data_IF_202045539608
#
_entry.id   IF_202045539608
#
_cell.length_a   1.000
_cell.length_b   1.000
_cell.length_c   1.000
_cell.angle_alpha   90.00
_cell.angle_beta   90.00
_cell.angle_gamma   90.00
#
_symmetry.space_group_name_H-M   'P 1'
#
loop_
_entity.id
_entity.type
_entity.pdbx_description
1 polymer ?
#
# COMPACT_ATOMS: atom_id res chain seq x y z
N UNK A 1 9.17 16.10 9.54
CA UNK A 1 7.64 16.70 9.12
C UNK A 1 6.83 15.72 10.09
N UNK A 2 5.86 17.12 10.36
CA UNK A 2 5.38 16.25 11.81
C UNK A 2 3.71 15.94 11.57
N UNK A 3 3.50 14.88 11.51
CA UNK A 3 1.99 13.84 10.98
C UNK A 3 1.00 14.10 11.96
N UNK A 4 1.34 14.37 13.01
CA UNK A 4 0.17 14.69 14.17
C UNK A 4 -0.41 15.94 13.97
N UNK A 5 -1.41 16.21 13.93
CA UNK A 5 -1.91 17.72 13.71
C UNK A 5 -0.72 18.61 12.72
N UNK A 6 -0.80 17.75 11.48
CA UNK A 6 0.09 18.61 10.78
C UNK A 6 -0.65 19.90 10.16
N UNK A 7 0.39 21.03 9.47
CA UNK A 7 -0.20 22.40 8.47
C UNK A 7 -0.43 22.04 7.62
N UNK A 8 -0.45 21.28 7.04
CA UNK A 8 -1.14 20.67 5.53
C UNK A 8 -1.10 19.19 5.24
N UNK A 9 -1.65 18.76 4.40
CA UNK A 9 -1.89 16.95 4.39
C UNK A 9 -0.66 16.93 3.47
N UNK A 10 -0.67 15.37 3.98
CA UNK A 10 0.91 14.78 3.81
C UNK A 10 0.69 13.72 2.53
N UNK A 11 1.06 13.60 1.79
CA UNK A 11 1.13 12.72 0.76
C UNK A 11 1.77 11.61 0.87
N UNK A 12 0.69 10.57 0.88
CA UNK A 12 1.77 9.22 1.18
C UNK A 12 1.33 8.33 -0.26
N UNK A 13 2.39 7.27 -0.23
CA UNK A 13 2.21 6.48 -0.83
C UNK A 13 2.20 4.69 -0.84
N UNK A 14 1.84 4.01 -1.47
CA UNK A 14 1.32 2.61 -1.19
C UNK A 14 0.86 1.93 -2.08
N UNK A 15 1.38 0.51 -1.78
CA UNK A 15 1.35 -0.83 -3.26
C UNK A 15 0.64 -1.77 -2.91
N UNK A 16 -0.09 -1.80 -4.03
CA UNK A 16 -0.54 -3.26 -4.05
C UNK A 16 0.31 -4.42 -4.47
N UNK A 17 1.15 -4.99 -4.15
CA UNK A 17 2.14 -6.08 -4.78
C UNK A 17 1.84 -7.19 -4.65
N UNK A 18 1.04 -7.59 -6.04
CA UNK A 18 0.72 -8.89 -6.67
C UNK A 18 1.80 -9.85 -7.03
N UNK A 19 1.49 -10.95 -6.74
CA UNK A 19 2.32 -12.22 -7.05
C UNK A 19 0.76 -12.97 -7.53
N UNK A 20 0.29 -13.81 -8.30
CA UNK A 20 -0.33 -14.85 -8.68
C UNK A 20 -1.63 -14.08 -7.74
N UNK A 21 -2.28 -15.17 -7.37
CA UNK A 21 -3.18 -15.07 -6.25
C UNK A 21 -3.12 -14.03 -4.87
N UNK A 22 -1.68 -13.95 -4.41
CA UNK A 22 -1.42 -13.21 -3.34
C UNK A 22 -0.82 -11.92 -3.39
N UNK A 23 -1.30 -11.38 -2.23
CA UNK A 23 -0.81 -9.76 -2.12
C UNK A 23 0.06 -9.52 -0.98
N UNK A 24 1.16 -8.56 -1.06
CA UNK A 24 1.61 -8.36 -0.43
C UNK A 24 1.14 -7.45 1.04
N UNK A 25 1.14 -8.10 2.18
CA UNK A 25 0.92 -6.93 3.62
C UNK A 25 1.79 -6.88 4.61
N UNK A 26 2.23 -5.66 5.31
CA UNK A 26 2.76 -5.40 6.33
C UNK A 26 2.36 -5.15 7.44
N UNK A 27 2.65 -5.72 8.64
CA UNK A 27 2.10 -5.34 9.78
C UNK A 27 3.10 -4.04 10.50
N UNK A 28 2.30 -2.80 10.83
CA UNK A 28 2.75 -1.52 11.35
C UNK A 28 3.37 -1.84 12.73
N UNK A 29 4.63 -1.47 12.81
CA UNK A 29 5.38 -1.19 13.81
C UNK A 29 5.36 -0.33 14.73
N UNK A 30 5.20 1.15 14.14
CA UNK A 30 4.77 2.44 14.54
C UNK A 30 2.94 2.85 14.65
N UNK A 31 2.99 3.71 15.52
CA UNK A 31 1.82 4.28 15.30
C UNK A 31 1.45 5.66 14.25
N UNK A 32 0.19 6.32 13.63
CA UNK A 32 -0.85 5.31 14.10
C UNK A 32 -0.75 3.86 13.98
N UNK A 33 -1.77 3.30 14.41
CA UNK A 33 -2.40 1.88 14.00
C UNK A 33 -1.30 1.19 13.75
N UNK A 34 -0.45 1.03 15.20
CA UNK A 34 0.84 -0.16 15.43
C UNK A 34 0.28 -1.24 15.93
N UNK A 35 0.23 -2.08 15.03
CA UNK A 35 0.36 -3.79 15.12
C UNK A 35 -0.66 -4.55 14.15
N UNK A 36 -1.60 -3.19 13.26
CA UNK A 36 -2.29 -3.45 12.36
C UNK A 36 -1.58 -3.63 11.04
N UNK A 37 -2.16 -4.59 10.11
CA UNK A 37 -1.62 -5.15 8.93
C UNK A 37 -2.40 -4.01 7.91
N UNK A 38 -1.34 -3.70 6.61
CA UNK A 38 -1.50 -3.19 5.97
C UNK A 38 -1.25 -2.75 4.37
N UNK A 39 -1.33 -2.79 3.62
CA UNK A 39 -0.43 -2.44 2.37
C UNK A 39 1.59 -1.87 2.95
N UNK A 40 2.52 -1.94 1.89
CA UNK A 40 3.31 -1.26 2.37
C UNK A 40 2.98 0.15 1.75
N UNK A 41 4.09 0.53 2.34
CA UNK A 41 3.87 2.67 2.44
C UNK A 41 3.96 3.46 3.19
N UNK A 42 4.32 4.70 2.64
CA UNK A 42 4.74 6.16 3.65
C UNK A 42 4.66 7.26 3.04
N UNK A 43 5.14 7.93 3.61
CA UNK A 43 4.98 9.29 2.69
C UNK A 43 6.04 9.42 2.15
N UNK A 44 5.88 10.56 1.17
CA UNK A 44 6.26 11.00 -0.08
C UNK A 44 7.47 11.99 0.61
N UNK A 45 8.99 11.59 0.29
CA UNK A 45 10.07 12.70 0.56
C UNK A 45 9.67 14.07 -0.55
N UNK A 46 10.56 14.63 -0.13
CA UNK A 46 10.26 16.46 -0.97
C UNK A 46 11.24 15.65 -2.22
N UNK A 47 11.19 15.97 -3.42
CA UNK A 47 11.69 15.58 -4.60
C UNK A 47 12.08 14.19 -5.06
N UNK A 48 11.09 13.06 -4.55
CA UNK A 48 10.88 11.78 -5.07
C UNK A 48 9.36 12.47 -6.16
N UNK A 49 9.72 11.36 -7.29
CA UNK A 49 8.44 11.32 -7.93
C UNK A 49 7.70 9.83 -7.52
N UNK A 50 6.02 9.74 -7.44
CA UNK A 50 5.33 9.12 -6.52
C UNK A 50 5.82 7.31 -6.92
N UNK A 51 6.36 7.27 -7.95
CA UNK A 51 6.74 5.80 -8.10
C UNK A 51 8.42 5.57 -7.69
N UNK A 52 8.90 6.42 -7.35
CA UNK A 52 10.29 6.62 -6.71
C UNK A 52 9.94 6.30 -4.90
N UNK A 53 8.99 7.23 -4.59
CA UNK A 53 8.50 7.00 -3.36
C UNK A 53 7.91 5.74 -3.09
N UNK A 54 6.71 5.16 -4.16
CA UNK A 54 6.50 3.90 -3.45
C UNK A 54 7.65 2.63 -3.90
N UNK A 55 8.56 2.45 -4.65
CA UNK A 55 9.30 1.30 -4.79
C UNK A 55 10.60 1.92 -3.35
N UNK A 56 10.84 2.79 -3.06
CA UNK A 56 11.41 3.08 -2.22
C UNK A 56 10.91 2.55 -0.65
N UNK A 57 9.65 2.93 -0.48
CA UNK A 57 8.96 2.27 0.95
C UNK A 57 8.60 0.37 1.04
N UNK A 58 8.13 0.02 -0.53
CA UNK A 58 8.36 -1.21 -0.43
C UNK A 58 9.73 -1.66 -0.25
N UNK A 59 10.87 -1.61 -0.79
CA UNK A 59 12.48 -1.92 -0.41
C UNK A 59 12.61 -1.93 0.59
N UNK A 60 12.29 -0.53 1.87
CA UNK A 60 12.52 -0.20 3.43
C UNK A 60 11.90 -1.13 4.10
N UNK A 61 10.54 -1.62 3.13
CA UNK A 61 9.24 -2.11 4.48
C UNK A 61 9.69 -3.73 4.38
N UNK A 62 10.08 -3.92 3.18
CA UNK A 62 9.86 -6.03 2.44
C UNK A 62 10.95 -6.24 2.26
N UNK A 63 11.75 -5.48 1.93
CA UNK A 63 13.22 -6.15 1.22
C UNK A 63 13.28 -6.31 -0.48
N UNK A 64 11.76 -6.31 -1.01
CA UNK A 64 11.32 -5.97 -2.43
C UNK A 64 12.16 -5.39 -2.64
N UNK A 65 12.27 -5.43 -4.37
CA UNK A 65 12.51 -4.29 -5.53
C UNK A 65 11.31 -4.66 -6.07
N UNK A 66 10.56 -3.52 -6.50
CA UNK A 66 9.11 -3.93 -7.33
C UNK A 66 8.94 -2.50 -8.43
N UNK A 67 8.13 -3.21 -9.73
CA UNK A 67 8.02 -2.15 -10.05
C UNK A 67 6.40 -1.71 -10.32
N UNK A 68 6.11 -0.20 -10.36
CA UNK A 68 5.03 0.01 -10.82
C UNK A 68 4.18 -0.25 -11.60
N UNK A 69 2.94 -0.80 -11.62
CA UNK A 69 2.36 -0.94 -12.98
C UNK A 69 1.05 -0.01 -13.37
N UNK A 70 0.70 1.40 -12.42
CA UNK A 70 -0.01 2.03 -12.14
C UNK A 70 -0.70 2.38 -11.29
N UNK A 71 -1.28 3.19 -11.22
CA UNK A 71 -2.33 3.81 -9.97
C UNK A 71 -3.51 2.99 -10.11
N UNK A 72 -4.09 2.27 -8.60
CA UNK A 72 -5.03 1.68 -8.71
C UNK A 72 -6.08 3.00 -7.79
N UNK A 73 -6.14 3.33 -7.13
CA UNK A 73 -6.55 4.80 -6.26
C UNK A 73 -5.83 5.87 -5.54
N UNK A 74 -6.95 6.97 -5.64
CA UNK A 74 -6.59 8.30 -4.84
C UNK A 74 -7.62 8.53 -3.88
N UNK A 75 -7.07 8.50 -2.71
CA UNK A 75 -7.82 8.86 -1.13
C UNK A 75 -7.37 9.67 -0.26
N UNK A 76 -8.37 9.90 0.23
CA UNK A 76 -8.55 11.15 1.44
C UNK A 76 -8.48 10.00 2.64
N UNK A 77 -7.57 10.43 3.63
CA UNK A 77 -7.88 10.10 5.14
C UNK A 77 -8.02 11.28 5.95
N UNK A 78 -8.58 11.70 6.32
CA UNK A 78 -8.63 12.41 7.18
C UNK A 78 -9.11 12.14 8.45
N UNK A 79 -8.06 12.03 9.95
CA UNK A 79 -8.45 11.60 10.93
C UNK A 79 -9.10 12.91 12.01
N UNK A 80 -10.12 13.19 12.68
CA UNK A 80 -10.67 14.31 13.29
C UNK A 80 -9.87 13.99 14.99
N UNK A 81 -9.09 15.42 15.67
CA UNK A 81 -8.80 15.27 17.08
C UNK A 81 -9.69 15.32 17.54
N UNK A 82 -9.93 14.62 18.67
CA UNK A 82 -10.43 14.92 20.13
C UNK A 82 -10.02 15.54 20.94
N UNK A 83 -10.56 16.09 21.76
CA UNK A 83 -12.33 17.00 21.83
C UNK A 83 -11.95 18.18 21.25
N UNK A 84 -11.19 18.48 20.32
CA UNK A 84 -10.93 20.29 19.69
C UNK A 84 -11.81 19.96 18.55
N UNK A 85 -12.04 18.64 17.33
CA UNK A 85 -12.34 18.38 16.25
C UNK A 85 -11.42 19.07 15.29
N UNK A 86 -10.11 19.51 15.80
CA UNK A 86 -9.03 19.92 15.22
C UNK A 86 -8.63 18.67 14.06
N UNK A 87 -8.23 18.78 12.97
CA UNK A 87 -7.90 17.73 12.11
C UNK A 87 -6.33 17.13 12.75
N UNK A 88 -6.35 15.72 13.24
CA UNK A 88 -5.31 14.75 13.70
C UNK A 88 -3.82 14.38 13.08
N UNK A 89 -5.19 13.58 11.82
CA UNK A 89 -4.19 13.72 10.41
C UNK A 89 -4.64 13.26 9.47
N UNK A 90 -3.74 13.90 8.25
CA UNK A 90 -4.76 14.27 7.00
C UNK A 90 -3.71 13.63 6.15
N UNK A 91 -3.96 12.51 5.25
CA UNK A 91 -3.34 11.92 4.29
C UNK A 91 -4.23 12.33 2.87
N UNK A 92 -3.24 12.26 1.60
CA UNK A 92 -3.91 11.93 0.23
C UNK A 92 -2.87 10.93 -0.11
N UNK A 93 -3.49 9.54 -0.09
CA UNK A 93 -2.61 8.24 -0.39
C UNK A 93 -3.14 8.41 -1.56
N UNK A 94 -1.76 7.94 -2.59
CA UNK A 94 -1.69 7.36 -3.64
C UNK A 94 -1.64 5.97 -4.23
N UNK A 95 -2.35 4.78 -4.71
CA UNK A 95 -1.66 3.41 -4.42
C UNK A 95 -1.59 2.97 -5.58
N UNK A 96 -0.65 2.48 -5.68
CA UNK A 96 0.24 1.82 -6.91
C UNK A 96 -0.33 0.09 -7.08
N UNK A 97 -0.60 -0.37 -8.28
CA UNK A 97 -0.42 -1.95 -9.06
C UNK A 97 1.09 -1.96 -8.77
N UNK A 98 2.07 -2.74 -8.03
CA UNK A 98 3.07 -3.37 -7.99
C UNK A 98 3.40 -4.60 -8.79
N UNK A 99 4.64 -4.97 -9.58
CA UNK A 99 5.35 -6.26 -9.92
C UNK A 99 6.64 -6.47 -8.83
N UNK A 100 6.64 -7.90 -8.24
CA UNK A 100 8.03 -7.69 -7.79
C UNK A 100 8.89 -8.15 -9.38
N UNK A 101 10.49 -7.44 -8.82
CA UNK A 101 11.07 -7.53 -10.05
C UNK A 101 12.50 -8.29 -9.77
N UNK A 102 12.32 -8.14 -8.00
CA UNK A 102 13.85 -9.01 -6.91
C UNK A 102 13.72 -8.68 -5.98
N UNK A 103 14.55 -9.04 -5.25
CA UNK A 103 14.91 -8.93 -3.65
C UNK A 103 14.60 -10.05 -2.51
N UNK A 104 14.63 -10.13 -1.39
CA UNK A 104 13.99 -11.24 -0.30
C UNK A 104 13.35 -10.81 0.78
N UNK A 105 11.95 -11.39 0.71
CA UNK A 105 11.47 -10.50 1.43
C UNK A 105 11.81 -10.84 3.24
N UNK A 106 11.62 -9.72 3.40
CA UNK A 106 12.09 -9.69 4.86
C UNK A 106 11.15 -8.24 5.62
N UNK A 107 11.00 -8.22 7.09
CA UNK A 107 10.87 -7.20 7.92
C UNK A 107 11.72 -6.25 7.90
N UNK A 108 11.76 -4.97 7.93
CA UNK A 108 12.21 -3.50 8.01
C UNK A 108 11.77 -2.71 8.14
N UNK A 109 12.67 -1.44 8.64
CA UNK A 109 11.99 -0.22 8.66
C UNK A 109 10.65 0.02 10.08
N UNK A 110 9.85 0.58 9.36
CA UNK A 110 8.90 1.11 10.31
C UNK A 110 8.02 -0.27 10.55
N UNK A 111 7.63 -1.51 9.75
CA UNK A 111 7.25 -2.62 9.72
C UNK A 111 7.63 -3.65 10.22
N UNK A 112 7.24 -4.52 11.15
CA UNK A 112 7.50 -5.75 12.07
C UNK A 112 7.70 -6.66 11.23
N UNK A 113 6.56 -7.14 10.40
CA UNK A 113 6.31 -8.39 9.21
C UNK A 113 6.06 -7.87 8.34
N UNK A 114 6.27 -8.68 7.31
CA UNK A 114 6.23 -8.45 5.62
C UNK A 114 5.56 -9.78 5.64
N UNK A 115 4.60 -10.02 4.70
CA UNK A 115 3.74 -11.39 5.11
C UNK A 115 2.69 -11.41 3.32
N UNK A 116 3.07 -12.43 2.35
CA UNK A 116 2.35 -12.85 1.47
C UNK A 116 1.42 -13.40 1.92
N UNK A 117 0.14 -12.81 1.31
CA UNK A 117 -1.21 -13.10 2.04
C UNK A 117 -2.32 -13.71 0.74
N UNK A 118 -3.15 -15.13 0.68
CA UNK A 118 -3.98 -14.92 -0.94
C UNK A 118 -5.05 -14.25 -0.33
N UNK A 119 -5.91 -13.89 -1.73
CA UNK A 119 -6.49 -13.02 -2.32
C UNK A 119 -7.85 -14.06 -1.04
N UNK A 120 -8.22 -14.76 -0.97
CA UNK A 120 -8.99 -15.52 0.06
C UNK A 120 -8.98 -15.06 1.11
N UNK A 121 -8.36 -15.19 2.20
CA UNK A 121 -7.73 -14.48 3.66
C UNK A 121 -8.02 -13.25 3.75
N UNK A 122 -8.55 -12.12 2.65
CA UNK A 122 -8.43 -10.97 3.11
C UNK A 122 -10.12 -10.72 3.34
N UNK A 123 -10.91 -11.59 3.83
CA UNK A 123 -12.08 -11.31 4.11
C UNK A 123 -12.52 -10.98 5.66
N UNK A 124 -13.75 -10.57 5.71
CA UNK A 124 -13.84 -9.59 6.99
C UNK A 124 -13.77 -10.25 8.06
N UNK A 125 -13.03 -11.47 8.34
CA UNK A 125 -13.77 -12.25 9.34
C UNK A 125 -11.69 -12.97 9.31
N UNK A 126 -10.90 -12.29 8.52
CA UNK A 126 -9.60 -12.82 8.69
C UNK A 126 -8.81 -12.22 9.86
N UNK A 127 -7.78 -12.70 10.36
CA UNK A 127 -6.67 -12.54 11.17
C UNK A 127 -6.09 -11.17 11.01
N UNK A 128 -6.24 -11.07 9.66
CA UNK A 128 -5.24 -9.66 9.21
C UNK A 128 -6.15 -8.40 9.74
N UNK A 129 -7.74 -8.61 9.74
CA UNK A 129 -8.80 -7.29 9.80
C UNK A 129 -8.30 -5.84 8.95
N UNK A 130 -8.23 -6.36 7.62
CA UNK A 130 -7.83 -5.16 7.30
C UNK A 130 -9.16 -4.26 7.28
N UNK A 131 -8.85 -2.68 7.27
CA UNK A 131 -9.75 -1.57 6.89
C UNK A 131 -10.49 -1.78 5.53
N UNK A 132 -11.86 -1.61 5.40
CA UNK A 132 -12.59 -1.81 4.20
C UNK A 132 -12.35 -1.67 3.24
N UNK A 133 -11.61 -0.57 3.23
CA UNK A 133 -11.27 0.44 2.05
C UNK A 133 -9.85 -0.36 1.73
N UNK A 134 -9.53 -0.64 2.42
CA UNK A 134 -8.34 -1.22 1.82
C UNK A 134 -8.45 -2.65 1.66
N UNK A 135 -9.40 -3.40 1.62
CA UNK A 135 -10.02 -4.64 0.97
C UNK A 135 -9.95 -4.16 -0.42
N UNK A 136 -10.92 -3.14 -0.80
CA UNK A 136 -11.43 -2.68 -1.99
C UNK A 136 -10.54 -2.63 -3.00
N UNK A 137 -9.67 -1.49 -2.42
CA UNK A 137 -7.92 -1.10 -3.00
C UNK A 137 -7.40 -2.64 -3.44
N UNK A 138 -7.37 -3.48 -3.00
CA UNK A 138 -6.82 -4.74 -2.98
C UNK A 138 -7.39 -5.59 -4.12
N UNK A 139 -8.80 -5.70 -4.16
CA UNK A 139 -9.85 -6.24 -5.15
C UNK A 139 -9.39 -5.48 -6.05
N UNK A 140 -9.72 -3.81 -6.41
CA UNK A 140 -9.40 -3.53 -7.58
C UNK A 140 -8.13 -3.74 -8.58
N UNK A 141 -7.00 -3.99 -7.61
CA UNK A 141 -5.62 -4.13 -7.88
C UNK A 141 -5.85 -5.54 -8.78
N UNK A 142 -6.75 -6.70 -8.53
CA UNK A 142 -6.43 -7.45 -8.67
C UNK A 142 -7.58 -7.78 -9.83
N UNK A 143 -8.52 -7.08 -10.09
CA UNK A 143 -9.25 -7.38 -11.56
C UNK A 143 -7.99 -6.22 -12.35
N UNK A 144 -7.74 -5.10 -11.97
CA UNK A 144 -7.05 -4.35 -13.06
C UNK A 144 -5.52 -5.57 -13.89
N UNK A 145 -5.00 -5.93 -12.58
CA UNK A 145 -4.22 -6.96 -12.87
C UNK A 145 -4.70 -7.71 -14.59
N UNK A 146 -5.48 -8.78 -13.65
CA UNK A 146 -6.47 -9.92 -14.86
C UNK A 146 -6.38 -9.08 -16.15
N UNK A 147 -6.83 -7.77 -16.22
CA UNK A 147 -7.61 -7.05 -17.55
C UNK A 147 -5.94 -6.66 -18.74
N UNK A 148 -4.62 -6.56 -17.74
CA UNK A 148 -3.58 -6.14 -18.29
C UNK A 148 -2.76 -7.66 -18.82
N UNK A 149 -3.17 -8.92 -18.38
CA UNK A 149 -2.76 -9.86 -18.58
C UNK A 149 -3.51 -10.35 -19.87
N UNK A 150 -5.15 -10.09 -20.14
CA UNK A 150 -6.36 -10.06 -21.07
C UNK A 150 -5.38 -9.65 -22.51
N UNK A 151 -4.85 -8.41 -22.45
CA UNK A 151 -4.47 -7.36 -23.06
C UNK A 151 -2.84 -8.07 -23.99
N UNK A 152 -2.30 -8.33 -23.21
CA UNK A 152 -0.69 -8.85 -23.48
C UNK A 152 -1.06 -10.28 -24.04
N UNK A 153 -1.75 -10.90 -23.87
CA UNK A 153 -2.24 -12.43 -24.50
C UNK A 153 -2.96 -11.95 -26.19
N UNK A 154 -3.96 -11.21 -25.85
CA UNK A 154 -4.04 -10.77 -27.24
C UNK A 154 -3.31 -10.23 -28.24
N UNK A 155 -2.05 -9.60 -27.71
CA UNK A 155 -0.86 -8.65 -28.76
C UNK A 155 -0.21 -9.96 -28.85
N UNK A 156 0.19 -10.73 -28.42
CA UNK A 156 0.97 -12.13 -28.63
C UNK A 156 0.22 -13.17 -29.50
N UNK A 157 -1.32 -13.12 -29.98
CA UNK A 157 -1.58 -13.48 -30.89
C UNK A 157 -2.25 -13.34 -32.37
N UNK A 158 -1.79 -11.83 -32.26
CA UNK A 158 -1.98 -10.94 -33.86
C UNK A 158 -0.63 -10.95 -34.10
#
# INVERSE_FOLDING_TARGET
MRREYPEAPIIGVGAVVIDGSKVLLVRRGQEPLKGEWSLPGGALELGETLQQGVVREVLEETGLNVVPAGIVEVLDRITPGEPSGRVRYHYVLIDFLCHVAGGTLRGGSDAEEARWVEQEELQEQSCYRLAPLTVRVIEKAFRLGLTADLCDEKEKEA
#
